data_IF_459978922482
#
_entry.id   IF_459978922482
#
_cell.length_a   1.000
_cell.length_b   1.000
_cell.length_c   1.000
_cell.angle_alpha   90.00
_cell.angle_beta   90.00
_cell.angle_gamma   90.00
#
_symmetry.space_group_name_H-M   'P 1'
#
loop_
_entity.id
_entity.type
_entity.pdbx_description
1 polymer ?
#
# COMPACT_ATOMS: atom_id res chain seq x y z
N UNK A 1 -85.67 -15.21 -29.23
CA UNK A 1 -84.84 -14.09 -28.40
C UNK A 1 -83.99 -14.76 -27.82
N UNK A 2 -82.52 -15.44 -28.14
CA UNK A 2 -81.57 -15.92 -27.29
C UNK A 2 -80.34 -14.81 -28.10
N UNK A 3 -79.47 -14.61 -26.96
CA UNK A 3 -78.39 -14.20 -27.85
C UNK A 3 -77.70 -12.55 -28.01
N UNK A 4 -77.31 -12.12 -26.82
CA UNK A 4 -76.51 -10.89 -26.40
C UNK A 4 -76.32 -10.77 -25.21
N UNK A 5 -76.92 -11.37 -23.85
CA UNK A 5 -76.04 -11.38 -22.82
C UNK A 5 -74.94 -11.96 -21.89
N UNK A 6 -74.26 -13.18 -23.16
CA UNK A 6 -73.62 -14.01 -23.21
C UNK A 6 -71.93 -13.65 -23.88
N UNK A 7 -72.28 -12.16 -24.04
CA UNK A 7 -70.54 -11.94 -24.81
C UNK A 7 -70.30 -10.90 -23.70
N UNK A 8 -70.88 -10.34 -23.14
CA UNK A 8 -70.10 -9.35 -21.74
C UNK A 8 -69.86 -9.74 -20.96
N UNK A 9 -70.34 -10.76 -20.50
CA UNK A 9 -69.27 -11.71 -19.29
C UNK A 9 -67.88 -11.90 -19.51
N UNK A 10 -68.02 -12.63 -20.54
CA UNK A 10 -66.29 -13.26 -21.41
C UNK A 10 -65.35 -12.18 -21.14
N UNK A 11 -65.53 -11.03 -22.06
CA UNK A 11 -64.78 -9.98 -22.35
C UNK A 11 -63.97 -8.90 -20.88
N UNK A 12 -65.13 -8.71 -19.99
CA UNK A 12 -64.27 -8.25 -18.82
C UNK A 12 -63.92 -9.27 -17.72
N UNK A 13 -63.94 -10.65 -18.08
CA UNK A 13 -63.18 -11.60 -17.13
C UNK A 13 -61.59 -12.05 -18.10
N UNK A 14 -61.80 -11.53 -19.26
CA UNK A 14 -60.30 -11.55 -20.29
C UNK A 14 -59.44 -10.14 -19.87
N UNK A 15 -60.01 -9.05 -19.66
CA UNK A 15 -59.59 -7.99 -19.34
C UNK A 15 -58.52 -7.91 -17.66
N UNK A 16 -59.11 -8.29 -17.05
CA UNK A 16 -59.03 -8.97 -15.62
C UNK A 16 -57.67 -9.39 -15.65
N UNK A 17 -57.68 -10.68 -15.98
CA UNK A 17 -56.75 -11.31 -16.31
C UNK A 17 -55.34 -10.73 -17.05
N UNK A 18 -55.37 -9.95 -17.98
CA UNK A 18 -54.40 -9.45 -18.83
C UNK A 18 -53.54 -8.24 -17.77
N UNK A 19 -54.40 -7.52 -17.12
CA UNK A 19 -53.89 -6.68 -15.86
C UNK A 19 -53.10 -7.42 -15.28
N UNK A 20 -53.63 -7.96 -14.29
CA UNK A 20 -52.91 -9.14 -12.83
C UNK A 20 -51.16 -10.02 -14.12
N UNK A 21 -51.40 -10.37 -15.13
CA UNK A 21 -50.33 -11.04 -15.87
C UNK A 21 -49.01 -9.66 -16.13
N UNK A 22 -49.82 -8.32 -16.47
CA UNK A 22 -48.84 -7.31 -16.92
C UNK A 22 -48.13 -7.06 -15.49
N UNK A 23 -48.78 -6.97 -14.49
CA UNK A 23 -47.87 -6.52 -13.09
C UNK A 23 -46.91 -7.55 -12.79
N UNK A 24 -47.61 -9.19 -13.37
CA UNK A 24 -46.64 -9.82 -12.51
C UNK A 24 -45.70 -9.98 -13.15
N UNK A 25 -45.52 -9.93 -14.94
CA UNK A 25 -44.53 -9.61 -16.02
C UNK A 25 -43.38 -8.41 -15.21
N UNK A 26 -44.49 -7.06 -14.86
CA UNK A 26 -43.72 -5.94 -14.41
C UNK A 26 -42.61 -6.03 -13.09
N UNK A 27 -43.56 -6.94 -12.30
CA UNK A 27 -42.52 -7.24 -10.54
C UNK A 27 -41.62 -8.26 -10.66
N UNK A 28 -41.71 -9.35 -12.39
CA UNK A 28 -40.78 -10.46 -12.68
C UNK A 28 -39.66 -9.46 -13.26
N UNK A 29 -39.64 -8.88 -14.22
CA UNK A 29 -39.17 -8.17 -14.76
C UNK A 29 -38.14 -7.02 -14.30
N UNK A 30 -39.09 -6.30 -12.75
CA UNK A 30 -38.14 -5.48 -12.15
C UNK A 30 -36.97 -6.43 -11.24
N UNK A 31 -37.61 -7.89 -10.81
CA UNK A 31 -37.05 -8.83 -9.78
C UNK A 31 -35.70 -9.27 -10.55
N UNK A 32 -35.92 -9.67 -11.98
CA UNK A 32 -34.72 -10.20 -12.39
C UNK A 32 -33.70 -8.70 -13.13
N UNK A 33 -34.10 -7.53 -12.94
CA UNK A 33 -33.31 -6.54 -13.44
C UNK A 33 -32.47 -6.43 -11.98
N UNK A 34 -33.29 -6.54 -10.86
CA UNK A 34 -32.80 -6.35 -9.75
C UNK A 34 -31.10 -7.07 -9.36
N UNK A 35 -31.69 -8.51 -9.92
CA UNK A 35 -31.06 -9.92 -9.86
C UNK A 35 -29.47 -9.61 -10.49
N UNK A 36 -29.89 -8.95 -11.62
CA UNK A 36 -28.61 -8.38 -13.04
C UNK A 36 -27.86 -7.83 -12.78
N UNK A 37 -27.89 -6.96 -11.64
CA UNK A 37 -26.43 -6.30 -10.74
C UNK A 37 -25.57 -5.60 -9.75
N UNK A 38 -26.21 -7.20 -8.53
CA UNK A 38 -25.25 -7.71 -7.64
C UNK A 38 -24.10 -7.87 -8.27
N UNK A 39 -22.91 -6.87 -9.09
CA UNK A 39 -21.86 -7.11 -9.10
C UNK A 39 -21.26 -6.95 -7.62
N UNK A 40 -21.04 -8.05 -6.27
CA UNK A 40 -20.85 -7.93 -5.53
C UNK A 40 -18.99 -7.20 -5.37
N UNK A 41 -18.78 -6.27 -5.51
CA UNK A 41 -17.42 -5.61 -5.35
C UNK A 41 -17.21 -5.27 -4.00
N UNK A 42 -15.71 -5.76 -3.86
CA UNK A 42 -15.04 -6.25 -2.81
C UNK A 42 -15.06 -4.42 -2.19
N UNK A 43 -15.49 -4.43 -1.01
CA UNK A 43 -16.12 -2.97 -0.16
C UNK A 43 -14.29 -2.37 0.07
N UNK A 44 -13.42 -3.00 0.02
CA UNK A 44 -12.26 -2.37 0.13
C UNK A 44 -11.37 -2.55 -0.80
N UNK A 45 -11.38 -2.29 -2.20
CA UNK A 45 -10.24 -1.86 -2.96
C UNK A 45 -8.94 -2.01 -3.06
N UNK A 46 -8.43 -2.05 -1.78
CA UNK A 46 -6.69 -1.76 -1.99
C UNK A 46 -6.02 -3.05 -2.11
N UNK A 47 -5.30 -2.79 -2.66
CA UNK A 47 -4.07 -4.06 -3.45
C UNK A 47 -5.53 -4.55 -4.36
N UNK A 48 -6.29 -4.16 -5.34
CA UNK A 48 -6.96 -4.92 -6.23
C UNK A 48 -6.36 -4.30 -8.01
N UNK A 49 -7.20 -5.05 -8.83
CA UNK A 49 -6.92 -4.51 -9.78
C UNK A 49 -8.05 -3.26 -9.95
N UNK A 50 -8.04 -1.70 -11.01
CA UNK A 50 -8.66 -0.87 -11.45
C UNK A 50 -9.89 -1.57 -12.20
N UNK A 51 -11.02 -2.40 -12.17
CA UNK A 51 -11.65 -3.64 -12.64
C UNK A 51 -12.82 -3.42 -11.63
N UNK A 52 -14.16 -3.37 -12.54
CA UNK A 52 -15.63 -2.80 -11.93
C UNK A 52 -15.87 -4.10 -10.67
N UNK A 53 -15.52 -5.22 -10.41
CA UNK A 53 -15.06 -6.33 -9.56
C UNK A 53 -13.80 -6.25 -8.45
N UNK A 54 -13.29 -5.45 -8.71
CA UNK A 54 -11.94 -4.93 -7.51
C UNK A 54 -11.28 -7.02 -7.38
N UNK A 55 -10.78 -7.49 -8.48
CA UNK A 55 -9.61 -8.81 -8.94
C UNK A 55 -8.45 -8.04 -7.57
N UNK A 56 -8.35 -9.19 -6.55
CA UNK A 56 -7.11 -8.61 -5.78
C UNK A 56 -5.54 -9.09 -6.73
N UNK A 57 -4.91 -8.21 -6.78
CA UNK A 57 -3.97 -8.40 -7.90
C UNK A 57 -2.68 -9.16 -7.01
N UNK A 58 -1.51 -9.43 -7.59
CA UNK A 58 -0.40 -10.00 -7.68
C UNK A 58 0.02 -9.00 -6.00
N UNK A 59 0.57 -8.35 -5.93
CA UNK A 59 0.94 -7.34 -4.78
C UNK A 59 0.10 -7.52 -3.26
N UNK A 60 -0.73 -7.94 -3.65
CA UNK A 60 -1.80 -8.29 -2.39
C UNK A 60 -1.30 -9.33 -1.57
N UNK A 61 -0.37 -10.15 -1.93
CA UNK A 61 0.07 -10.87 -0.71
C UNK A 61 1.40 -11.80 -1.30
N UNK A 62 1.94 -10.61 -1.86
CA UNK A 62 3.31 -11.03 -2.19
C UNK A 62 4.71 -10.36 -0.94
N UNK A 63 4.06 -10.12 0.06
CA UNK A 63 4.99 -9.91 1.46
C UNK A 63 4.35 -11.05 2.43
N UNK A 64 5.49 -11.82 3.71
CA UNK A 64 5.06 -12.73 4.85
C UNK A 64 4.25 -11.87 5.83
N UNK A 65 3.33 -12.70 7.04
CA UNK A 65 2.76 -12.32 7.35
C UNK A 65 3.91 -11.79 8.46
N UNK A 66 3.82 -11.14 9.90
CA UNK A 66 4.56 -10.80 11.02
C UNK A 66 3.96 -12.15 11.92
N UNK A 67 2.85 -12.52 12.27
CA UNK A 67 2.74 -13.55 12.79
C UNK A 67 2.95 -15.00 11.88
N UNK A 68 3.06 -16.40 11.94
CA UNK A 68 2.44 -17.07 11.22
C UNK A 68 1.41 -17.51 10.17
N UNK A 69 1.23 -17.57 9.56
CA UNK A 69 -0.09 -18.17 8.69
C UNK A 69 -1.13 -18.97 9.08
N UNK A 70 -0.83 -19.26 10.18
CA UNK A 70 -1.93 -20.08 11.03
C UNK A 70 -2.40 -19.55 12.01
N UNK A 71 -1.70 -18.22 12.99
CA UNK A 71 -2.08 -17.29 13.88
C UNK A 71 -2.72 -16.81 13.06
N UNK A 72 -2.23 -16.56 11.95
CA UNK A 72 -3.22 -15.15 11.25
C UNK A 72 -4.62 -15.79 10.73
N UNK A 73 -4.38 -16.60 10.21
CA UNK A 73 -5.34 -17.50 9.54
C UNK A 73 -6.59 -17.71 11.44
N UNK A 74 -5.75 -17.87 12.41
CA UNK A 74 -6.57 -18.17 13.19
C UNK A 74 -7.47 -17.43 14.07
N UNK A 75 -6.88 -15.76 13.55
CA UNK A 75 -7.46 -14.18 14.07
C UNK A 75 -8.29 -14.23 13.16
N UNK A 76 -8.09 -14.09 11.88
CA UNK A 76 -9.14 -13.73 10.80
C UNK A 76 -9.94 -14.55 9.79
N UNK A 77 -9.72 -16.06 10.18
CA UNK A 77 -10.72 -16.90 9.91
C UNK A 77 -10.14 -17.56 8.51
N UNK A 78 -9.90 -16.31 7.53
CA UNK A 78 -9.09 -16.79 6.09
C UNK A 78 -8.35 -15.99 5.28
N UNK A 79 -7.43 -16.01 4.17
CA UNK A 79 -6.55 -15.58 3.84
C UNK A 79 -7.63 -14.87 2.56
N UNK A 80 -7.05 -13.98 1.84
CA UNK A 80 -6.92 -13.34 0.38
C UNK A 80 -6.24 -14.23 -0.69
N UNK A 81 -6.91 -14.21 -1.60
CA UNK A 81 -6.57 -14.86 -2.63
C UNK A 81 -6.35 -14.07 -3.62
N UNK A 82 -5.50 -14.17 -4.70
CA UNK A 82 -4.86 -13.48 -5.95
C UNK A 82 -6.42 -13.44 -6.78
N UNK A 83 -6.66 -13.09 -7.79
CA UNK A 83 -7.18 -13.17 -8.82
C UNK A 83 -8.67 -12.96 -8.50
N UNK A 84 -9.38 -13.30 -6.89
CA UNK A 84 -10.66 -13.64 -6.56
C UNK A 84 -11.17 -12.31 -6.32
N UNK A 85 -12.66 -12.23 -6.07
CA UNK A 85 -13.68 -11.07 -5.72
C UNK A 85 -14.17 -11.25 -4.59
N UNK A 86 -13.53 -12.29 -3.83
CA UNK A 86 -14.09 -12.40 -2.51
C UNK A 86 -13.77 -11.49 -1.39
N UNK A 87 -14.05 -10.88 -0.77
CA UNK A 87 -14.37 -9.77 0.03
C UNK A 87 -12.82 -10.50 1.37
N UNK A 88 -11.98 -9.51 1.67
CA UNK A 88 -11.29 -10.15 2.53
C UNK A 88 -11.67 -10.24 4.23
N UNK A 89 -11.32 -10.83 4.62
CA UNK A 89 -11.77 -11.02 5.89
C UNK A 89 -12.54 -9.85 6.66
N UNK A 90 -13.71 -9.33 7.60
CA UNK A 90 -14.46 -8.25 8.09
C UNK A 90 -13.43 -7.86 8.54
N UNK A 91 -12.76 -8.36 9.61
CA UNK A 91 -12.36 -8.37 10.81
C UNK A 91 -10.78 -7.51 10.35
N UNK A 92 -10.31 -7.70 9.27
CA UNK A 92 -9.05 -7.04 8.52
C UNK A 92 -9.13 -5.42 8.31
N UNK A 93 -10.64 -4.46 8.46
CA UNK A 93 -10.67 -3.06 8.26
C UNK A 93 -12.01 -2.68 8.78
N UNK A 94 -12.64 -3.80 9.71
CA UNK A 94 -13.56 -3.65 10.67
C UNK A 94 -13.25 -3.76 12.30
N UNK A 95 -14.15 -2.91 13.03
CA UNK A 95 -14.33 -3.34 14.53
C UNK A 95 -15.44 -2.85 14.66
N UNK A 96 -16.42 -3.88 16.08
CA UNK A 96 -17.61 -3.71 16.06
C UNK A 96 -18.57 -3.77 15.03
N UNK A 97 -18.38 -4.09 13.67
CA UNK A 97 -19.27 -4.04 12.54
C UNK A 97 -18.97 -2.66 11.49
N UNK A 98 -18.18 -1.97 12.21
CA UNK A 98 -18.36 -0.43 10.92
C UNK A 98 -16.55 -0.72 10.95
N UNK A 99 -16.63 0.32 9.79
CA UNK A 99 -15.07 0.60 9.06
C UNK A 99 -13.91 1.19 10.01
N UNK A 100 -13.18 0.50 10.63
CA UNK A 100 -12.30 0.89 11.26
C UNK A 100 -10.67 1.08 10.49
N UNK A 101 -9.87 2.29 10.64
CA UNK A 101 -8.31 2.91 10.05
C UNK A 101 -7.74 2.42 11.00
N UNK A 102 -8.08 1.95 12.20
CA UNK A 102 -7.07 1.34 13.23
C UNK A 102 -6.71 0.01 12.98
N UNK A 103 -8.43 -0.87 12.74
CA UNK A 103 -7.76 -1.92 12.85
C UNK A 103 -7.38 -2.43 11.27
N UNK A 104 -7.35 -1.55 9.99
CA UNK A 104 -6.40 -2.04 8.95
C UNK A 104 -5.36 -1.42 9.10
N UNK A 105 -4.72 -1.00 9.80
CA UNK A 105 -3.22 -0.66 10.43
C UNK A 105 -2.45 -1.51 11.00
N UNK A 106 -3.62 -2.00 12.14
CA UNK A 106 -3.02 -3.45 12.87
C UNK A 106 -2.69 -4.30 11.72
N UNK A 107 -3.95 -4.63 10.89
CA UNK A 107 -3.84 -5.66 10.06
C UNK A 107 -3.23 -5.48 8.92
N UNK A 108 -2.25 -4.11 8.70
CA UNK A 108 -1.12 -4.02 7.61
C UNK A 108 -0.02 -4.75 8.59
N UNK A 109 0.25 -4.00 9.45
CA UNK A 109 1.41 -4.35 10.63
C UNK A 109 1.77 -5.85 10.87
N UNK A 110 0.61 -6.92 11.22
CA UNK A 110 1.02 -7.85 11.79
C UNK A 110 0.52 -9.22 10.90
N UNK A 111 -0.47 -9.28 10.11
CA UNK A 111 -1.09 -9.99 9.17
C UNK A 111 -1.01 -9.68 7.33
N UNK A 112 -0.25 -9.08 6.79
CA UNK A 112 -0.87 -8.16 5.61
C UNK A 112 -1.19 -9.43 4.71
N UNK A 113 -0.54 -10.29 4.75
CA UNK A 113 -0.62 -11.51 3.87
C UNK A 113 -2.11 -11.74 3.19
N UNK A 114 -2.49 -12.35 5.06
CA UNK A 114 -3.46 -12.96 5.17
C UNK A 114 -4.85 -12.08 4.76
N UNK A 115 -4.76 -11.02 5.01
CA UNK A 115 -5.58 -9.35 5.19
C UNK A 115 -5.51 -9.15 3.65
N UNK A 116 -4.42 -9.55 2.57
CA UNK A 116 -4.36 -8.89 1.45
C UNK A 116 -4.01 -7.41 1.37
N UNK A 117 -3.25 -7.11 2.01
CA UNK A 117 -2.60 -5.63 2.39
C UNK A 117 -0.98 -5.64 2.04
N UNK A 118 -0.44 -6.42 1.50
CA UNK A 118 1.16 -6.61 1.07
C UNK A 118 1.92 -5.19 0.66
N UNK A 119 0.64 -4.59 -0.79
CA UNK A 119 0.75 -3.12 -1.33
C UNK A 119 0.89 -2.02 -0.36
N UNK A 120 0.47 -2.20 0.83
CA UNK A 120 0.02 -1.04 1.62
C UNK A 120 1.46 -1.07 2.92
N UNK A 121 2.04 -2.40 3.05
CA UNK A 121 3.32 -2.12 3.65
C UNK A 121 4.36 -1.51 3.21
N UNK A 122 4.78 -0.81 4.09
CA UNK A 122 5.90 0.18 3.86
C UNK A 122 7.14 -0.24 2.76
N UNK A 123 7.56 -1.95 3.07
CA UNK A 123 8.62 -1.98 1.96
C UNK A 123 8.00 -2.53 0.39
N UNK A 124 6.58 -2.16 0.68
CA UNK A 124 6.24 -3.07 -1.12
C UNK A 124 5.06 -1.56 -1.23
N UNK A 125 5.03 -0.35 -0.89
CA UNK A 125 3.86 0.65 -1.11
C UNK A 125 4.84 1.68 -1.57
N UNK A 126 5.62 1.28 -2.90
CA UNK A 126 6.05 2.36 -3.76
C UNK A 126 5.22 1.66 -5.40
N UNK A 127 5.67 2.52 -6.39
CA UNK A 127 5.81 1.80 -7.81
C UNK A 127 7.18 1.33 -8.08
N UNK A 128 7.15 -0.04 -9.59
CA UNK A 128 7.66 0.30 -9.83
C UNK A 128 8.55 1.06 -10.99
N UNK A 129 9.94 0.97 -11.23
CA UNK A 129 10.69 1.74 -12.32
C UNK A 129 9.49 1.76 -13.86
N UNK A 130 9.17 2.92 -14.15
CA UNK A 130 8.32 3.26 -15.49
C UNK A 130 9.16 2.24 -16.70
N UNK A 131 10.36 2.30 -16.54
CA UNK A 131 10.95 1.77 -17.90
C UNK A 131 12.29 0.39 -17.45
N UNK A 132 11.31 -0.55 -16.58
CA UNK A 132 12.31 -1.77 -16.42
C UNK A 132 12.72 -2.87 -16.79
N UNK A 133 14.50 -2.97 -17.39
CA UNK A 133 15.28 -3.50 -17.75
C UNK A 133 14.22 -5.06 -17.60
N UNK A 134 13.84 -5.09 -16.81
CA UNK A 134 13.56 -6.55 -16.32
C UNK A 134 11.60 -6.77 -16.55
N UNK A 135 10.66 -7.35 -16.89
CA UNK A 135 9.72 -7.39 -16.88
C UNK A 135 9.13 -8.05 -15.29
N UNK A 136 8.48 -6.74 -14.38
CA UNK A 136 8.56 -7.28 -13.18
C UNK A 136 7.15 -8.16 -13.23
N UNK A 137 6.72 -8.09 -13.95
CA UNK A 137 5.25 -9.32 -13.20
C UNK A 137 5.70 -10.67 -13.56
N UNK A 138 6.75 -10.68 -13.89
CA UNK A 138 7.36 -12.29 -14.35
C UNK A 138 8.15 -12.56 -13.03
N UNK A 139 8.60 -11.42 -11.98
CA UNK A 139 9.29 -11.48 -10.69
C UNK A 139 8.68 -12.28 -10.03
N UNK A 140 9.93 -13.69 -9.58
CA UNK A 140 9.43 -14.50 -8.55
C UNK A 140 10.13 -14.17 -7.54
N UNK A 141 8.94 -14.71 -6.16
CA UNK A 141 9.82 -14.22 -4.57
C UNK A 141 11.21 -15.17 -4.59
N UNK A 142 11.73 -15.86 -5.34
CA UNK A 142 13.06 -16.39 -5.74
C UNK A 142 14.45 -15.93 -6.04
N UNK A 143 13.59 -14.87 -7.29
CA UNK A 143 14.43 -14.27 -7.47
C UNK A 143 14.79 -13.12 -6.68
N UNK A 144 13.56 -12.51 -6.23
CA UNK A 144 13.83 -11.63 -4.88
C UNK A 144 14.78 -11.86 -3.68
N UNK A 145 14.92 -13.23 -3.52
CA UNK A 145 15.74 -13.78 -2.59
C UNK A 145 17.35 -14.20 -2.96
N UNK A 146 17.42 -13.60 -4.50
CA UNK A 146 18.93 -14.11 -5.06
C UNK A 146 19.75 -12.87 -4.59
N UNK A 147 20.65 -13.14 -4.62
CA UNK A 147 21.78 -11.75 -5.12
C UNK A 147 22.16 -11.42 -5.91
N UNK A 148 21.98 -12.46 -6.56
CA UNK A 148 22.46 -11.93 -8.84
C UNK A 148 21.45 -10.89 -9.05
N UNK A 149 20.12 -11.29 -8.39
CA UNK A 149 18.89 -10.23 -9.18
C UNK A 149 18.96 -8.95 -8.12
N UNK A 150 19.61 -8.74 -7.04
CA UNK A 150 19.11 -8.15 -6.44
C UNK A 150 18.98 -6.40 -6.46
N UNK A 151 20.42 -5.92 -7.38
CA UNK A 151 20.28 -4.68 -7.74
C UNK A 151 19.94 -4.18 -8.92
N UNK A 152 19.01 -5.15 -9.88
CA UNK A 152 18.34 -4.55 -10.63
C UNK A 152 16.90 -4.69 -10.14
N UNK A 153 16.60 -5.96 -9.42
CA UNK A 153 15.17 -5.76 -8.68
C UNK A 153 14.44 -4.52 -7.51
N UNK A 154 15.94 -3.98 -7.18
CA UNK A 154 15.55 -2.83 -6.57
C UNK A 154 15.24 -1.72 -7.25
N UNK A 155 15.92 -1.16 -8.63
CA UNK A 155 15.99 0.07 -8.75
C UNK A 155 14.61 -0.17 -9.82
N UNK A 156 14.30 -1.60 -10.71
CA UNK A 156 13.13 -1.69 -11.35
C UNK A 156 12.11 -2.35 -11.02
N UNK A 157 12.15 -3.64 -9.97
CA UNK A 157 10.68 -4.09 -9.59
C UNK A 157 10.74 -3.77 -8.06
N UNK A 158 11.33 -2.54 -7.33
CA UNK A 158 11.12 -2.43 -5.73
C UNK A 158 9.69 -3.10 -5.29
N UNK A 159 8.77 -2.64 -5.87
CA UNK A 159 7.39 -3.20 -5.49
C UNK A 159 6.77 -4.59 -5.56
N UNK A 160 7.74 -5.07 -6.06
CA UNK A 160 7.27 -6.60 -6.01
C UNK A 160 8.11 -7.43 -5.20
N UNK A 161 9.24 -7.37 -4.75
CA UNK A 161 10.17 -7.70 -3.69
C UNK A 161 10.02 -7.14 -2.68
N UNK A 162 9.32 -6.27 -2.31
CA UNK A 162 9.72 -5.26 -1.25
C UNK A 162 10.42 -4.47 -0.66
N UNK A 163 11.02 -3.62 -1.69
CA UNK A 163 12.62 -2.60 -1.99
C UNK A 163 12.27 -1.16 -1.72
N UNK A 164 11.19 -1.09 -1.12
CA UNK A 164 10.95 0.14 -1.56
C UNK A 164 11.29 1.41 -0.37
N UNK A 165 11.72 0.97 0.74
CA UNK A 165 12.10 1.28 1.66
C UNK A 165 13.78 1.52 1.45
N UNK A 166 14.58 0.57 0.38
CA UNK A 166 15.46 0.73 0.13
C UNK A 166 16.17 1.61 -0.64
N UNK A 167 16.30 2.66 -1.39
CA UNK A 167 16.23 4.26 -1.45
C UNK A 167 17.66 4.10 -2.51
N UNK A 168 17.71 2.90 -2.62
CA UNK A 168 19.38 2.42 -3.68
C UNK A 168 20.30 2.18 -2.71
N UNK A 169 19.78 1.32 -0.96
CA UNK A 169 20.58 1.19 -0.12
C UNK A 169 20.22 0.07 0.42
N UNK A 170 21.09 -1.29 0.42
CA UNK A 170 20.02 -2.50 0.70
C UNK A 170 21.26 -3.74 0.67
N UNK A 171 21.41 -4.33 1.24
CA UNK A 171 22.86 -5.61 1.52
C UNK A 171 22.51 -6.48 0.13
N UNK A 172 23.77 -6.82 -0.79
CA UNK A 172 23.47 -7.57 -1.75
C UNK A 172 22.85 -9.07 -1.31
N UNK A 173 23.60 -9.39 0.14
CA UNK A 173 23.74 -10.48 0.65
C UNK A 173 22.81 -10.98 1.46
N UNK A 174 21.46 -12.13 1.39
CA UNK A 174 20.49 -12.18 2.14
C UNK A 174 20.69 -12.21 3.53
N UNK A 175 21.65 -12.81 4.12
CA UNK A 175 22.16 -12.89 5.02
C UNK A 175 23.28 -12.84 6.32
N UNK A 176 23.05 -11.35 6.09
CA UNK A 176 24.27 -9.68 6.66
C UNK A 176 23.30 -10.46 7.97
N UNK A 177 22.28 -10.07 8.53
CA UNK A 177 21.66 -10.21 9.74
C UNK A 177 22.09 -12.06 10.40
N UNK A 178 22.42 -12.18 9.93
CA UNK A 178 22.94 -13.85 10.46
C UNK A 178 23.87 -13.88 11.39
N UNK A 179 25.16 -13.09 10.79
CA UNK A 179 26.46 -12.74 12.27
C UNK A 179 26.55 -11.14 11.47
N UNK A 180 26.35 -9.97 12.54
CA UNK A 180 26.22 -9.34 12.58
C UNK A 180 27.89 -9.03 13.04
N UNK A 181 28.34 -9.59 13.81
CA UNK A 181 29.74 -9.48 13.52
C UNK A 181 31.04 -9.08 12.73
N UNK A 182 30.55 -9.42 11.42
CA UNK A 182 31.36 -9.57 10.28
C UNK A 182 31.57 -7.99 9.40
N UNK A 183 30.38 -6.82 10.54
CA UNK A 183 30.60 -6.13 10.32
C UNK A 183 32.14 -5.19 11.23
N UNK A 184 32.30 -5.36 11.37
CA UNK A 184 33.48 -5.16 12.55
C UNK A 184 34.74 -5.76 12.10
N UNK A 185 34.77 -6.95 11.87
CA UNK A 185 35.70 -7.46 11.20
C UNK A 185 36.51 -7.00 10.48
N UNK A 186 38.00 -6.81 10.44
CA UNK A 186 38.75 -5.83 9.34
C UNK A 186 39.35 -6.80 7.92
N UNK A 187 38.91 -8.09 8.04
CA UNK A 187 39.01 -9.14 6.71
C UNK A 187 37.90 -9.05 6.05
N UNK A 188 36.66 -8.66 6.79
CA UNK A 188 35.49 -8.75 5.95
C UNK A 188 35.14 -7.49 5.49
N UNK A 189 35.63 -6.43 5.38
CA UNK A 189 35.53 -4.58 5.41
C UNK A 189 35.11 -4.68 3.77
N UNK A 190 35.67 -5.15 2.71
CA UNK A 190 35.08 -5.27 1.19
C UNK A 190 34.28 -5.85 1.39
N UNK A 191 33.97 -7.42 1.33
CA UNK A 191 32.84 -8.29 1.48
C UNK A 191 31.54 -7.31 2.05
N UNK A 192 31.59 -6.49 3.56
CA UNK A 192 30.33 -5.85 4.09
C UNK A 192 29.81 -4.91 2.92
N UNK A 193 31.13 -3.88 2.98
CA UNK A 193 30.69 -3.07 2.35
C UNK A 193 30.11 -3.11 0.74
N UNK A 194 29.82 -3.86 0.38
CA UNK A 194 29.20 -4.75 -1.04
C UNK A 194 28.29 -5.10 -0.81
N UNK A 195 28.40 -6.32 -0.06
CA UNK A 195 27.36 -7.09 0.42
C UNK A 195 26.11 -7.23 1.27
N UNK A 196 26.81 -6.05 2.49
CA UNK A 196 26.40 -5.80 3.90
C UNK A 196 25.62 -4.77 3.87
N UNK A 197 25.91 -3.70 3.04
CA UNK A 197 25.45 -1.93 2.81
C UNK A 197 24.38 -1.85 4.32
N UNK A 198 23.49 -2.17 3.93
CA UNK A 198 22.38 -1.82 5.37
C UNK A 198 23.02 -2.21 6.62
N UNK A 199 22.52 -3.58 6.77
CA UNK A 199 22.89 -4.35 7.87
C UNK A 199 24.17 -3.38 8.79
N UNK A 200 25.34 -3.27 8.00
CA UNK A 200 26.39 -2.99 8.89
C UNK A 200 26.42 -1.48 8.83
N UNK A 201 25.65 -0.68 8.09
CA UNK A 201 25.46 1.24 8.45
C UNK A 201 26.28 1.71 7.50
N UNK A 202 26.62 0.65 6.19
CA UNK A 202 27.30 1.65 5.04
C UNK A 202 26.03 2.21 4.70
N UNK A 203 25.19 2.33 4.70
CA UNK A 203 23.88 2.58 4.03
C UNK A 203 23.45 4.40 4.49
N UNK A 204 24.23 4.92 5.12
CA UNK A 204 24.58 6.34 5.32
C UNK A 204 24.59 6.88 3.73
N UNK A 205 23.86 7.73 3.32
CA UNK A 205 23.97 8.44 1.48
C UNK A 205 24.98 8.69 1.91
N UNK A 206 25.75 8.80 0.79
CA UNK A 206 26.80 9.77 0.23
C UNK A 206 26.62 10.84 0.91
N UNK A 207 26.85 11.97 1.77
CA UNK A 207 26.32 13.04 1.46
C UNK A 207 26.52 13.87 0.56
N UNK A 208 25.79 14.31 0.04
CA UNK A 208 25.92 15.29 -0.63
C UNK A 208 26.22 16.30 0.41
N UNK A 209 27.54 16.94 0.49
CA UNK A 209 28.17 17.23 1.76
C UNK A 209 26.95 18.66 2.34
N UNK A 210 26.70 18.08 3.39
CA UNK A 210 25.61 19.02 4.18
C UNK A 210 26.14 18.23 6.00
N UNK A 211 26.84 19.30 6.46
CA UNK A 211 27.45 18.35 7.86
C UNK A 211 26.02 17.87 8.80
N UNK A 212 26.49 16.76 9.18
CA UNK A 212 24.94 16.29 10.85
C UNK A 212 25.07 17.24 11.42
N UNK A 213 23.82 16.90 12.11
CA UNK A 213 23.50 18.30 13.01
C UNK A 213 23.87 17.54 14.25
N UNK A 214 24.83 16.82 14.88
CA UNK A 214 25.27 16.32 16.14
C UNK A 214 26.60 17.15 16.34
N UNK A 215 27.24 17.46 16.08
CA UNK A 215 28.27 18.29 16.42
C UNK A 215 28.11 19.37 17.79
N UNK A 216 28.11 19.16 18.65
CA UNK A 216 28.27 20.12 19.64
C UNK A 216 29.40 20.59 19.59
N UNK A 217 29.82 21.46 19.27
CA UNK A 217 30.91 22.15 18.62
C UNK A 217 30.44 23.88 18.11
N UNK A 218 31.26 24.53 19.08
CA UNK A 218 31.11 25.95 19.37
C UNK A 218 30.99 26.74 18.12
N UNK A 219 30.17 26.80 17.22
CA UNK A 219 30.51 27.38 15.76
C UNK A 219 29.95 29.21 16.55
N UNK A 220 30.47 30.11 16.23
CA UNK A 220 30.19 31.48 16.58
C UNK A 220 29.76 32.56 15.39
N UNK A 221 29.02 31.46 14.25
CA UNK A 221 28.00 31.90 13.26
C UNK A 221 26.85 31.61 13.51
N UNK A 222 26.26 30.67 14.42
CA UNK A 222 24.85 29.97 14.66
C UNK A 222 24.01 31.16 15.10
N UNK A 223 23.88 32.67 14.23
CA UNK A 223 22.82 33.13 14.61
C UNK A 223 21.86 33.68 13.68
N UNK A 224 20.92 34.81 14.03
CA UNK A 224 19.36 34.78 13.42
C UNK A 224 19.89 36.51 12.78
N UNK A 225 20.19 36.23 11.28
CA UNK A 225 20.94 37.79 10.59
C UNK A 225 19.26 38.42 10.13
N UNK A 226 18.25 37.61 10.11
CA UNK A 226 17.04 38.46 10.01
C UNK A 226 16.35 38.82 10.88
N UNK A 227 15.84 39.62 11.62
CA UNK A 227 15.19 40.07 12.53
C UNK A 227 13.02 40.01 12.60
N UNK A 228 13.10 39.37 11.34
CA UNK A 228 11.90 38.55 11.23
C UNK A 228 11.75 37.13 11.62
N UNK A 229 12.57 36.27 12.14
CA UNK A 229 12.68 34.90 11.92
C UNK A 229 11.93 34.47 12.78
N UNK A 230 11.45 35.12 14.37
CA UNK A 230 10.15 34.71 14.80
C UNK A 230 8.81 34.92 14.36
N UNK A 231 8.73 35.60 13.34
CA UNK A 231 7.69 35.50 12.59
C UNK A 231 7.50 34.84 11.58
N UNK A 232 8.43 34.47 11.13
CA UNK A 232 8.77 33.77 9.80
C UNK A 232 8.46 32.72 10.04
N UNK A 233 9.24 31.99 11.22
CA UNK A 233 9.24 30.58 12.04
C UNK A 233 7.72 29.93 12.47
N UNK A 234 6.73 30.55 12.34
CA UNK A 234 5.61 30.85 12.95
C UNK A 234 4.72 30.87 12.02
N UNK A 235 4.89 31.32 10.86
CA UNK A 235 4.24 30.99 9.48
C UNK A 235 4.66 30.32 8.40
N UNK A 236 5.56 28.98 9.20
CA UNK A 236 6.25 27.73 8.80
C UNK A 236 7.27 28.33 7.40
N UNK A 237 8.37 29.08 7.85
CA UNK A 237 9.59 29.28 6.78
C UNK A 237 10.45 28.58 6.79
N UNK A 238 10.26 27.57 8.88
CA UNK A 238 11.35 26.70 8.45
C UNK A 238 11.21 25.61 7.98
N UNK A 239 10.22 24.95 7.84
CA UNK A 239 9.23 23.78 6.66
C UNK A 239 8.93 23.84 5.53
N UNK A 240 8.90 25.01 5.37
CA UNK A 240 8.29 25.41 3.81
C UNK A 240 9.02 24.82 2.37
N UNK A 241 8.58 24.31 1.78
CA UNK A 241 9.10 23.81 0.42
C UNK A 241 9.88 24.90 -0.48
N UNK A 242 9.35 25.85 -0.03
CA UNK A 242 10.09 27.14 -1.74
C UNK A 242 10.94 27.87 -0.78
N UNK A 243 11.43 27.81 0.34
CA UNK A 243 12.87 28.24 0.68
C UNK A 243 14.18 27.44 0.58
N UNK A 244 14.92 27.57 0.14
CA UNK A 244 16.30 26.57 -0.55
C UNK A 244 16.88 26.58 1.33
N UNK A 245 17.43 25.55 1.63
CA UNK A 245 18.24 25.31 2.93
C UNK A 245 19.30 26.10 3.58
N UNK A 246 20.14 26.62 1.94
CA UNK A 246 20.56 28.36 2.15
C UNK A 246 20.31 29.27 2.35
N UNK A 247 19.18 29.98 1.62
CA UNK A 247 18.17 30.66 2.15
C UNK A 247 18.03 30.58 3.48
N UNK A 248 17.29 29.33 4.09
CA UNK A 248 16.65 29.26 5.97
C UNK A 248 17.98 29.68 6.38
N UNK A 249 19.18 29.26 6.12
CA UNK A 249 20.48 29.16 6.55
C UNK A 249 20.82 30.56 7.04
N UNK A 250 21.03 31.17 6.06
CA UNK A 250 21.33 32.46 5.65
C UNK A 250 20.97 33.74 6.69
N UNK A 251 19.03 32.98 6.76
CA UNK A 251 18.94 34.06 7.60
C UNK A 251 18.11 34.17 8.57
N UNK A 252 18.26 32.81 9.02
CA UNK A 252 17.08 32.11 10.39
C UNK A 252 17.94 30.82 10.89
N UNK A 253 19.30 30.73 11.03
CA UNK A 253 19.64 29.45 11.14
C UNK A 253 19.26 29.32 12.49
N UNK A 254 19.26 30.21 13.43
CA UNK A 254 19.39 30.08 14.78
C UNK A 254 17.58 29.21 15.09
N UNK A 255 16.83 30.36 14.68
CA UNK A 255 15.21 29.96 14.84
C UNK A 255 14.44 29.11 14.09
N UNK A 256 15.44 28.51 13.08
CA UNK A 256 15.11 27.22 12.42
C UNK A 256 15.89 25.87 12.73
N UNK A 257 16.80 26.18 13.65
CA UNK A 257 17.63 24.99 13.97
C UNK A 257 18.31 24.32 13.17
N UNK A 258 18.48 24.59 12.54
CA UNK A 258 19.88 24.48 11.21
C UNK A 258 21.14 24.38 11.56
N UNK A 259 21.35 25.20 12.53
CA UNK A 259 22.84 25.01 13.52
C UNK A 259 21.80 25.21 15.12
#
# INVERSE_FOLDING_TARGET
>A
MKSTYFLCLSYTKRRKNTGVFMQFLYHFLVFVSYFLISIEAVLDRNCTHYTAAGKYATNAVNCDNIYSDDACTMIYGSSVMVGTTTERPLLCFMLNGERSEEMKRISISTCPKTCGYCCQTEPFDCNNSPFPRINCALVTSRMCRDPQWREVLIEDCPNVCGFCLEGGCYDKAVDCTTDISICMNVGMQDFVKEYCRKTCGFCRPTATTTPDPEFRGTNPNCVDYNTNCASWSYRGYCTSPFYSYETKFANCAATCSLC
#
